data_IF_424747053163
#
_entry.id   IF_424747053163
#
_cell.length_a   1.000
_cell.length_b   1.000
_cell.length_c   1.000
_cell.angle_alpha   90.00
_cell.angle_beta   90.00
_cell.angle_gamma   90.00
#
_symmetry.space_group_name_H-M   'P 1'
#
loop_
_entity.id
_entity.type
_entity.pdbx_description
1 polymer ?
#
# COMPACT_ATOMS: atom_id res chain seq x y z
N UNK A 1 5.62 4.42 -23.36
CA UNK A 1 4.73 5.28 -22.32
C UNK A 1 4.92 4.55 -21.05
N UNK A 2 6.33 4.08 -21.00
CA UNK A 2 5.95 3.06 -19.74
C UNK A 2 5.43 3.73 -18.49
N UNK A 3 6.10 4.68 -17.85
CA UNK A 3 5.30 5.11 -16.48
C UNK A 3 3.86 5.69 -16.54
N UNK A 4 3.23 5.81 -17.68
CA UNK A 4 1.46 6.09 -17.70
C UNK A 4 1.18 4.87 -17.90
N UNK A 5 1.34 3.35 -18.37
CA UNK A 5 0.51 2.59 -18.82
C UNK A 5 1.12 1.13 -18.18
N UNK A 6 2.36 0.98 -17.71
CA UNK A 6 2.85 -0.09 -16.77
C UNK A 6 1.69 -0.54 -15.56
N UNK A 7 1.10 -1.64 -15.62
CA UNK A 7 -0.25 -2.17 -14.97
C UNK A 7 1.03 -1.79 -13.52
N UNK A 8 1.99 -1.66 -12.92
CA UNK A 8 2.80 -1.70 -11.67
C UNK A 8 2.41 -0.18 -11.01
N UNK A 9 2.88 0.90 -12.33
CA UNK A 9 3.04 2.19 -11.84
C UNK A 9 1.46 2.36 -11.56
N UNK A 10 0.25 2.09 -12.42
CA UNK A 10 -0.91 2.04 -12.30
C UNK A 10 -1.46 1.83 -10.50
N UNK A 11 -0.96 0.53 -10.16
CA UNK A 11 -1.66 0.01 -9.11
C UNK A 11 -0.42 0.99 -7.97
N UNK A 12 0.79 1.05 -8.05
CA UNK A 12 0.76 2.16 -7.17
C UNK A 12 0.37 3.16 -6.61
N UNK A 13 -0.33 3.72 -7.66
CA UNK A 13 -0.69 5.22 -8.04
C UNK A 13 -2.35 4.77 -6.98
N UNK A 14 -2.86 3.51 -6.92
CA UNK A 14 -3.87 3.63 -6.95
C UNK A 14 -4.06 3.16 -5.57
N UNK A 15 -4.24 3.97 -4.37
CA UNK A 15 -3.64 3.36 -2.98
C UNK A 15 -5.34 3.00 -2.42
N UNK A 16 -6.61 3.00 -2.86
CA UNK A 16 -7.37 2.19 -2.42
C UNK A 16 -7.57 0.51 -2.87
N UNK A 17 -6.40 0.43 -3.68
CA UNK A 17 -6.36 -1.07 -3.88
C UNK A 17 -4.99 -1.61 -2.99
N UNK A 18 -4.80 -0.62 -1.78
CA UNK A 18 -3.71 -1.47 -0.45
C UNK A 18 -4.64 -2.43 0.19
N UNK A 19 -3.89 -3.18 0.60
CA UNK A 19 -4.48 -4.33 1.51
C UNK A 19 -4.38 -4.52 2.58
N UNK A 20 -4.64 -5.18 3.64
CA UNK A 20 -4.40 -5.43 5.02
C UNK A 20 -4.73 -4.00 5.96
N UNK A 21 -3.77 -3.88 6.50
CA UNK A 21 -3.67 -2.81 8.06
C UNK A 21 -3.78 -1.23 6.61
N UNK A 22 -2.99 -1.44 5.87
CA UNK A 22 -3.06 0.20 4.78
C UNK A 22 -4.42 0.03 3.64
N UNK A 23 -5.25 -1.13 3.69
CA UNK A 23 -6.18 -0.58 3.34
C UNK A 23 -7.41 -0.16 3.62
N UNK A 24 -7.75 0.05 5.06
CA UNK A 24 -8.30 0.75 5.85
C UNK A 24 -8.13 2.10 6.72
N UNK A 25 -6.46 2.37 6.19
CA UNK A 25 -5.40 3.28 7.09
C UNK A 25 -6.11 4.47 6.73
N UNK A 26 -6.52 5.80 7.42
CA UNK A 26 -6.82 7.16 7.02
C UNK A 26 -5.69 7.72 6.43
N UNK A 27 -3.90 7.53 6.57
CA UNK A 27 -3.11 7.94 5.97
C UNK A 27 -2.66 7.28 5.04
N UNK A 28 -3.40 6.34 4.19
CA UNK A 28 -2.79 5.36 3.03
C UNK A 28 -2.41 6.31 1.78
N UNK A 29 -3.32 7.60 1.63
CA UNK A 29 -2.45 8.79 0.42
C UNK A 29 -1.49 9.41 0.86
N UNK A 30 -1.04 9.59 2.26
CA UNK A 30 -0.04 10.40 2.30
C UNK A 30 0.91 9.39 2.80
N UNK A 31 1.02 8.19 3.63
CA UNK A 31 1.91 7.57 4.30
C UNK A 31 2.22 6.13 2.72
N UNK A 32 1.05 5.59 2.90
CA UNK A 32 0.94 4.59 1.36
C UNK A 32 2.04 3.22 2.61
N UNK A 33 3.07 3.33 3.20
CA UNK A 33 4.22 2.35 3.55
C UNK A 33 4.89 2.14 2.81
N UNK A 34 6.22 1.55 2.94
CA UNK A 34 7.19 0.79 1.89
C UNK A 34 6.90 -0.22 0.93
N UNK A 35 6.43 0.00 -0.59
CA UNK A 35 5.86 -1.56 -0.95
C UNK A 35 7.00 -2.17 -1.51
N UNK A 36 7.88 -1.97 -1.17
CA UNK A 36 9.66 -2.69 -2.14
C UNK A 36 9.25 -4.32 -0.59
N UNK A 37 9.46 -3.58 0.66
CA UNK A 37 9.43 -3.80 2.22
C UNK A 37 8.30 -5.00 1.75
N UNK A 38 6.93 -4.45 1.38
CA UNK A 38 5.71 -5.33 1.64
C UNK A 38 5.62 -6.22 0.58
N UNK A 39 6.51 -6.45 -0.71
CA UNK A 39 6.92 -7.52 -1.64
C UNK A 39 7.90 -8.33 -0.87
N UNK A 40 9.14 -7.43 -0.17
CA UNK A 40 9.97 -8.73 0.22
C UNK A 40 9.53 -9.88 1.12
N UNK A 41 8.27 -9.42 2.10
CA UNK A 41 8.15 -10.14 3.35
C UNK A 41 6.63 -10.91 3.16
N UNK A 42 5.69 -9.92 2.21
CA UNK A 42 4.39 -11.01 1.73
C UNK A 42 4.82 -11.64 0.31
N UNK A 43 5.20 -11.43 -0.51
CA UNK A 43 5.34 -11.56 -2.21
C UNK A 43 4.59 -10.93 -2.88
N UNK A 44 3.51 -9.98 -1.98
CA UNK A 44 2.46 -8.77 -2.66
C UNK A 44 3.30 -7.13 -1.92
N UNK A 45 3.43 -6.46 -3.35
CA UNK A 45 3.95 -5.19 -3.26
C UNK A 45 2.23 -4.02 -2.56
N UNK A 46 1.37 -4.93 -2.59
CA UNK A 46 -0.08 -4.12 -2.54
C UNK A 46 -0.53 -4.40 -1.62
N UNK A 47 -0.26 -5.05 -0.01
CA UNK A 47 -0.49 -5.58 1.37
C UNK A 47 0.65 -4.63 1.97
N UNK A 48 0.63 -4.46 3.56
CA UNK A 48 0.40 -3.75 4.65
C UNK A 48 1.94 -3.85 4.45
N UNK A 49 3.05 -2.83 5.34
CA UNK A 49 4.20 -2.49 5.30
C UNK A 49 4.48 -3.24 6.67
N UNK A 50 5.38 -4.34 6.80
CA UNK A 50 5.17 -5.11 8.52
C UNK A 50 6.06 -4.31 9.42
N UNK A 51 6.74 -3.43 9.43
CA UNK A 51 7.13 -2.06 10.07
C UNK A 51 6.40 -1.29 10.94
N UNK A 52 5.19 -1.26 10.18
CA UNK A 52 3.90 -0.03 10.87
C UNK A 52 3.95 -0.41 11.77
N UNK A 53 3.76 -0.07 13.02
CA UNK A 53 3.75 0.52 13.94
C UNK A 53 2.10 0.52 14.32
N UNK A 54 1.40 1.33 13.45
CA UNK A 54 0.39 2.01 14.07
C UNK A 54 -0.92 2.07 14.18
N UNK A 55 -1.72 1.07 13.45
CA UNK A 55 -3.21 0.98 13.84
C UNK A 55 -4.32 1.64 13.51
N UNK A 56 -4.10 1.54 12.48
CA UNK A 56 -5.71 2.55 11.78
C UNK A 56 -6.71 2.09 12.58
N UNK A 57 -7.34 3.73 12.98
CA UNK A 57 -8.95 3.28 13.61
C UNK A 57 -9.66 3.02 12.63
N UNK A 58 -10.83 1.83 12.90
CA UNK A 58 -11.84 1.16 12.17
C UNK A 58 -12.66 2.39 12.40
N UNK A 59 -12.79 3.01 11.19
CA UNK A 59 -14.09 3.65 11.01
C UNK A 59 -15.53 3.67 11.38
N UNK A 60 -16.26 4.31 12.57
CA UNK A 60 -17.43 3.87 12.58
C UNK A 60 -17.89 3.85 11.88
#
# INVERSE_FOLDING_TARGET
KLYRTSHIFNDLRNVDKYQGKCGICEYRRLCGGCRARAMAHTGNYMDEEPGCSYIPRKDK
#
